data_IF_684035467714
#
_entry.id   IF_684035467714
#
_cell.length_a   1.000
_cell.length_b   1.000
_cell.length_c   1.000
_cell.angle_alpha   90.00
_cell.angle_beta   90.00
_cell.angle_gamma   90.00
#
_symmetry.space_group_name_H-M   'P 1'
#
loop_
_entity.id
_entity.type
_entity.pdbx_description
1 polymer ?
#
# COMPACT_ATOMS: atom_id res chain seq x y z
N UNK A 1 -4.98 21.62 12.51
CA UNK A 1 -6.09 20.84 12.55
C UNK A 1 -5.06 19.21 12.66
N UNK A 2 -5.39 18.85 13.85
CA UNK A 2 -4.45 17.76 14.19
C UNK A 2 -4.79 15.95 13.23
N UNK A 3 -4.19 16.30 11.94
CA UNK A 3 -3.91 15.27 11.05
C UNK A 3 -3.58 13.90 12.06
N UNK A 4 -5.11 12.94 12.26
CA UNK A 4 -4.85 11.52 13.48
C UNK A 4 -4.37 10.56 11.82
N UNK A 5 -3.37 11.07 11.34
CA UNK A 5 -2.60 10.32 10.76
C UNK A 5 -1.81 8.31 11.13
N UNK A 6 -1.87 7.94 10.47
CA UNK A 6 -1.01 6.16 10.41
C UNK A 6 -0.49 6.42 9.22
N UNK A 7 0.42 5.72 9.25
CA UNK A 7 1.16 4.48 8.52
C UNK A 7 1.10 3.14 8.22
N UNK A 8 0.62 2.90 7.20
CA UNK A 8 -0.06 1.51 7.03
C UNK A 8 1.11 0.84 5.65
N UNK A 9 2.09 0.48 6.22
CA UNK A 9 2.61 -0.59 5.47
C UNK A 9 2.39 -1.92 4.90
N UNK A 10 1.97 -2.07 3.75
CA UNK A 10 1.46 -3.50 3.28
C UNK A 10 2.44 -4.55 2.83
N UNK A 11 2.46 -5.81 3.67
CA UNK A 11 3.21 -7.09 2.80
C UNK A 11 4.46 -6.84 2.57
N UNK A 12 5.05 -6.26 3.25
CA UNK A 12 6.65 -5.56 3.14
C UNK A 12 7.34 -7.17 3.41
N UNK A 13 7.10 -8.35 2.80
CA UNK A 13 7.70 -9.47 3.65
C UNK A 13 9.16 -9.93 3.13
N UNK A 14 9.39 -11.12 3.32
CA UNK A 14 10.65 -12.21 2.63
C UNK A 14 10.58 -12.74 1.11
N UNK A 15 8.99 -12.92 1.25
CA UNK A 15 8.42 -13.64 0.16
C UNK A 15 9.15 -13.35 -0.85
N UNK A 16 9.70 -14.54 -1.67
CA UNK A 16 10.41 -14.47 -3.11
C UNK A 16 9.93 -15.39 -4.09
N UNK A 17 8.70 -15.40 -4.17
CA UNK A 17 8.07 -16.15 -4.90
C UNK A 17 7.37 -14.87 -6.34
N UNK A 18 7.68 -13.90 -6.10
CA UNK A 18 7.55 -12.67 -7.14
C UNK A 18 8.64 -11.78 -7.50
N UNK A 19 8.76 -11.32 -8.61
CA UNK A 19 9.97 -10.54 -9.08
C UNK A 19 9.33 -9.31 -9.25
N UNK A 20 9.65 -7.78 -7.78
CA UNK A 20 8.94 -7.10 -8.00
C UNK A 20 9.43 -6.00 -9.11
N UNK A 21 8.98 -5.22 -9.72
CA UNK A 21 9.62 -3.95 -10.49
C UNK A 21 10.19 -2.98 -9.80
N UNK A 22 11.62 -2.45 -9.68
CA UNK A 22 12.18 -1.71 -8.83
C UNK A 22 12.00 -1.74 -7.39
N UNK A 23 11.92 -3.24 -6.94
CA UNK A 23 12.17 -3.72 -5.37
C UNK A 23 12.97 -2.39 -4.37
N UNK A 24 14.02 -2.33 -4.58
CA UNK A 24 15.51 -1.62 -3.94
C UNK A 24 15.15 -0.26 -3.26
N UNK A 25 14.32 0.32 -4.78
CA UNK A 25 13.89 1.41 -4.77
C UNK A 25 12.54 1.90 -3.50
N UNK A 26 11.62 0.93 -3.85
CA UNK A 26 10.34 0.86 -2.65
C UNK A 26 10.67 0.74 -1.66
N UNK A 27 11.60 -0.45 -1.25
CA UNK A 27 12.37 -0.48 0.07
C UNK A 27 13.00 0.94 0.75
N UNK A 28 13.41 1.31 0.13
CA UNK A 28 14.14 2.35 0.56
C UNK A 28 13.32 3.45 0.79
N UNK A 29 12.00 3.94 -0.07
CA UNK A 29 11.52 4.63 0.36
C UNK A 29 10.67 4.35 1.05
N UNK A 30 10.24 3.14 1.65
CA UNK A 30 9.04 2.71 2.42
C UNK A 30 10.28 3.22 3.99
N UNK A 31 11.57 3.11 3.78
CA UNK A 31 12.20 2.46 4.97
C UNK A 31 12.58 4.53 5.30
N UNK A 32 12.50 5.45 4.51
CA UNK A 32 12.43 6.59 4.66
C UNK A 32 10.92 7.05 5.59
N UNK A 33 10.12 6.69 4.87
CA UNK A 33 8.51 7.08 5.56
C UNK A 33 8.48 6.52 6.48
N UNK A 34 8.81 5.10 6.88
CA UNK A 34 9.19 4.54 8.89
C UNK A 34 9.65 5.34 9.05
N UNK A 35 10.58 5.69 8.78
CA UNK A 35 11.64 6.78 9.69
C UNK A 35 11.20 8.19 10.18
N UNK A 36 10.59 8.53 9.37
CA UNK A 36 9.75 10.03 9.95
C UNK A 36 8.90 9.98 10.64
N UNK A 37 8.07 8.43 10.25
CA UNK A 37 6.69 8.13 10.98
C UNK A 37 7.48 8.36 12.50
N UNK A 38 8.07 7.10 12.71
CA UNK A 38 8.64 6.97 13.85
C UNK A 38 8.82 8.01 14.76
N UNK A 39 10.19 9.07 13.96
CA UNK A 39 10.46 10.21 14.71
C UNK A 39 9.64 11.61 15.12
N UNK A 40 8.25 11.34 14.08
CA UNK A 40 7.01 12.29 14.45
C UNK A 40 6.09 11.15 15.58
N UNK A 41 6.29 9.86 15.84
CA UNK A 41 5.74 9.37 16.90
C UNK A 41 4.03 8.90 16.46
N UNK A 42 3.98 9.18 14.92
CA UNK A 42 2.79 8.58 14.16
C UNK A 42 2.66 6.83 14.65
N UNK A 43 1.59 6.40 14.72
CA UNK A 43 1.39 5.01 14.53
C UNK A 43 1.44 4.11 13.33
N UNK A 44 2.21 3.11 13.24
CA UNK A 44 2.67 2.09 12.34
C UNK A 44 2.42 0.84 12.42
N UNK A 45 1.42 0.74 11.09
CA UNK A 45 0.93 -0.62 11.30
C UNK A 45 1.39 -1.13 9.98
N UNK A 46 1.71 -2.52 9.97
CA UNK A 46 2.04 -3.51 9.42
C UNK A 46 1.10 -4.78 9.04
N UNK A 47 1.57 -5.02 7.52
CA UNK A 47 0.14 -6.29 7.09
C UNK A 47 1.52 -7.14 7.26
N UNK A 48 0.97 -8.56 7.26
CA UNK A 48 1.42 -9.85 6.77
C UNK A 48 0.66 -11.08 6.07
N UNK A 49 0.60 -11.24 4.94
CA UNK A 49 -0.13 -11.92 4.27
C UNK A 49 0.32 -13.46 5.19
N UNK A 50 -0.97 -14.34 5.29
CA UNK A 50 -0.30 -15.49 5.78
C UNK A 50 -1.32 -16.76 5.61
N UNK A 51 -1.01 -17.79 5.37
CA UNK A 51 -1.88 -18.74 4.51
C UNK A 51 -1.45 -19.86 5.53
N UNK A 52 -2.49 -20.50 5.82
CA UNK A 52 -2.50 -21.36 6.93
C UNK A 52 -1.64 -22.58 6.48
N UNK A 53 -1.08 -23.17 6.90
CA UNK A 53 0.47 -24.38 6.95
C UNK A 53 -0.37 -25.28 5.69
N UNK A 54 -1.32 -26.00 6.14
CA UNK A 54 -1.87 -26.93 5.74
C UNK A 54 -3.07 -26.68 4.59
N UNK A 55 -3.12 -25.42 4.05
CA UNK A 55 -4.10 -24.62 2.94
C UNK A 55 -5.44 -24.56 3.41
N UNK A 56 -6.18 -24.99 5.02
CA UNK A 56 -7.35 -24.95 5.53
C UNK A 56 -8.05 -23.87 4.92
N UNK A 57 -7.07 -22.37 5.00
CA UNK A 57 -8.10 -21.23 4.63
C UNK A 57 -7.72 -20.76 3.41
N UNK A 58 -7.40 -21.49 2.22
CA UNK A 58 -7.35 -20.82 1.06
C UNK A 58 -8.57 -20.90 0.29
N UNK A 59 -8.47 -19.70 -0.32
CA UNK A 59 -9.42 -19.58 -1.79
C UNK A 59 -9.67 -20.25 -2.17
N UNK A 60 -11.26 -20.76 -2.90
CA UNK A 60 -10.82 -21.45 -4.20
C UNK A 60 -10.09 -21.18 -4.85
N UNK A 61 -9.08 -21.89 -5.48
CA UNK A 61 -8.57 -21.61 -6.98
C UNK A 61 -7.29 -20.98 -6.52
N UNK A 62 -6.83 -21.07 -5.01
CA UNK A 62 -5.12 -20.54 -4.72
C UNK A 62 -4.34 -21.57 -4.94
N UNK A 63 -3.33 -21.54 -5.83
CA UNK A 63 -2.04 -22.14 -6.08
C UNK A 63 -1.55 -22.63 -4.77
N UNK A 64 -1.69 -24.33 -5.22
CA UNK A 64 -1.15 -25.16 -4.45
C UNK A 64 0.22 -25.55 -4.79
N UNK A 65 1.02 -26.29 -3.96
CA UNK A 65 2.37 -26.41 -3.68
C UNK A 65 2.22 -28.16 -3.76
N UNK A 66 3.42 -28.51 -3.96
CA UNK A 66 2.97 -30.08 -4.45
C UNK A 66 2.74 -31.00 -3.12
N UNK A 67 2.92 -30.47 -1.64
CA UNK A 67 2.60 -31.45 -0.53
C UNK A 67 1.06 -31.05 -0.46
N UNK A 68 0.80 -30.12 -1.02
CA UNK A 68 -1.12 -29.87 -1.11
C UNK A 68 -1.35 -28.57 -0.45
N UNK A 69 -0.52 -28.02 0.43
CA UNK A 69 -0.16 -26.58 0.95
C UNK A 69 -0.24 -25.49 0.30
N UNK A 70 -0.22 -24.16 0.82
CA UNK A 70 -0.32 -22.56 0.05
C UNK A 70 0.87 -23.00 -0.78
N UNK A 71 1.01 -22.58 -1.83
CA UNK A 71 2.14 -22.05 -3.24
C UNK A 71 2.98 -20.99 -2.16
N UNK A 72 2.94 -20.22 -1.71
CA UNK A 72 3.09 -18.54 -1.01
C UNK A 72 2.64 -18.71 0.19
N UNK A 73 3.36 -17.09 0.78
CA UNK A 73 3.10 -17.12 2.52
C UNK A 73 2.55 -17.90 3.26
N UNK A 74 3.19 -19.30 3.47
CA UNK A 74 3.05 -20.12 3.84
C UNK A 74 3.61 -19.75 5.74
N UNK A 75 2.25 -19.90 6.53
CA UNK A 75 2.74 -20.04 8.02
C UNK A 75 3.50 -20.53 8.12
N UNK A 76 4.48 -19.86 9.51
CA UNK A 76 6.00 -21.24 9.49
C UNK A 76 7.23 -20.82 9.11
N UNK A 77 7.08 -20.41 7.64
CA UNK A 77 8.55 -20.22 7.11
C UNK A 77 9.09 -18.33 7.32
N UNK A 78 9.90 -18.73 6.40
CA UNK A 78 10.37 -17.40 6.42
C UNK A 78 10.13 -16.02 5.16
N UNK A 79 9.28 -16.74 4.56
CA UNK A 79 8.35 -15.86 3.63
C UNK A 79 7.38 -15.02 4.29
N UNK A 80 7.04 -15.43 5.41
CA UNK A 80 5.96 -14.40 5.67
C UNK A 80 6.40 -13.22 6.84
N UNK A 81 7.59 -13.24 7.38
CA UNK A 81 8.59 -12.03 8.20
C UNK A 81 8.61 -11.16 7.22
N UNK A 82 8.79 -10.17 8.11
CA UNK A 82 8.94 -8.90 7.90
C UNK A 82 10.35 -8.35 7.07
N UNK A 83 10.16 -7.70 6.05
CA UNK A 83 11.89 -7.35 5.72
C UNK A 83 13.10 -6.81 6.86
N UNK A 84 13.92 -7.33 6.91
CA UNK A 84 14.89 -7.23 8.03
C UNK A 84 15.21 -6.06 8.63
N UNK A 85 15.10 -4.67 7.05
CA UNK A 85 16.00 -3.09 7.09
C UNK A 85 13.92 -2.61 7.53
N UNK A 86 12.94 -2.93 7.60
CA UNK A 86 11.70 -2.79 8.07
C UNK A 86 11.21 -3.22 9.46
N UNK A 87 12.19 -3.67 10.25
CA UNK A 87 11.78 -4.37 11.19
C UNK A 87 10.82 -3.73 11.86
N UNK A 88 10.03 -4.52 12.61
CA UNK A 88 9.37 -3.82 13.55
C UNK A 88 9.43 -3.40 15.07
N UNK A 89 9.50 -2.19 15.46
CA UNK A 89 9.76 -1.74 16.25
C UNK A 89 8.46 -2.15 17.57
N UNK A 90 8.98 -1.90 19.14
CA UNK A 90 7.76 -1.88 20.49
C UNK A 90 6.74 -0.71 20.31
N UNK A 91 5.44 -1.04 20.22
CA UNK A 91 4.62 -0.35 20.32
C UNK A 91 4.42 -0.33 18.48
N UNK A 92 4.69 -0.67 17.88
CA UNK A 92 4.26 -0.53 16.27
C UNK A 92 3.56 -2.00 15.99
N UNK A 93 2.33 -2.43 15.15
CA UNK A 93 1.15 -3.26 15.19
C UNK A 93 1.77 -4.07 14.03
N UNK A 94 1.51 -5.14 13.92
CA UNK A 94 1.36 -6.30 13.06
C UNK A 94 0.17 -7.28 12.80
N UNK A 95 -0.55 -7.12 11.86
CA UNK A 95 -2.01 -7.56 10.94
C UNK A 95 -1.26 -8.73 10.59
N UNK A 96 -1.93 -9.49 10.54
CA UNK A 96 -1.80 -10.91 9.63
C UNK A 96 -3.14 -10.95 9.26
N UNK A 97 -2.94 -11.01 7.71
CA UNK A 97 -4.70 -11.44 6.80
C UNK A 97 -4.04 -12.42 6.35
N UNK A 98 -4.79 -13.30 5.93
CA UNK A 98 -5.19 -14.29 5.07
C UNK A 98 -5.97 -13.94 3.53
N UNK A 99 -6.36 -12.51 3.34
CA UNK A 99 -7.00 -12.22 2.02
C UNK A 99 -6.01 -11.01 1.64
N UNK A 100 -6.20 -10.46 0.61
CA UNK A 100 -6.12 -9.26 -0.32
C UNK A 100 -5.60 -8.27 0.69
N UNK A 101 -6.75 -7.74 0.61
CA UNK A 101 -7.70 -6.32 1.62
C UNK A 101 -7.18 -6.91 3.44
N UNK A 102 -6.57 -5.39 3.81
CA UNK A 102 -5.81 -5.27 5.44
C UNK A 102 -6.57 -5.40 5.85
N UNK A 103 -7.94 -5.10 5.96
CA UNK A 103 -9.51 -5.19 6.43
C UNK A 103 -9.77 -6.45 7.11
N UNK A 104 -10.04 -7.16 5.66
CA UNK A 104 -10.75 -8.09 5.42
C UNK A 104 -10.41 -9.34 6.80
N UNK A 105 -11.30 -9.01 7.06
CA UNK A 105 -11.50 -10.42 8.65
C UNK A 105 -10.23 -10.26 9.97
N UNK A 106 -10.32 -8.81 9.57
CA UNK A 106 -8.53 -8.53 10.74
C UNK A 106 -9.75 -7.66 11.50
N UNK A 107 -8.55 -7.12 12.63
CA UNK A 107 -8.88 -6.00 13.60
C UNK A 107 -8.12 -4.49 13.88
N UNK A 108 -7.99 -4.47 12.05
CA UNK A 108 -7.48 -3.37 11.65
C UNK A 108 -8.34 -2.35 11.62
N UNK A 109 -9.48 -2.02 11.32
CA UNK A 109 -10.59 -1.19 11.59
C UNK A 109 -10.82 -0.31 13.18
N UNK A 110 -10.94 -1.69 14.02
CA UNK A 110 -10.98 -1.53 15.10
C UNK A 110 -10.00 -0.41 16.04
N UNK A 111 -8.78 -1.06 15.44
CA UNK A 111 -7.12 -0.36 16.15
C UNK A 111 -7.27 0.77 15.67
N UNK A 112 -7.48 1.20 14.52
CA UNK A 112 -7.57 2.57 13.68
C UNK A 112 -7.98 3.60 14.62
N UNK A 113 -9.55 3.10 14.31
CA UNK A 113 -10.69 3.98 15.45
C UNK A 113 -10.17 4.14 16.83
N UNK A 114 -10.17 3.27 17.74
CA UNK A 114 -9.02 3.19 18.84
C UNK A 114 -8.23 4.59 19.23
N UNK A 115 -7.04 4.41 18.16
CA UNK A 115 -6.25 5.59 18.18
C UNK A 115 -6.79 6.46 17.23
N UNK A 116 -7.82 7.08 17.13
CA UNK A 116 -8.90 8.49 16.65
C UNK A 116 -7.98 8.73 15.27
N UNK A 117 -7.42 7.21 14.32
CA UNK A 117 -7.01 7.83 13.30
C UNK A 117 -8.14 8.22 12.33
N UNK A 118 -7.93 9.38 11.29
CA UNK A 118 -9.12 9.71 10.16
C UNK A 118 -7.75 9.42 9.08
N UNK A 119 -6.56 9.24 8.71
CA UNK A 119 -5.72 9.48 7.58
C UNK A 119 -4.88 8.28 7.72
N UNK A 120 -4.95 7.25 6.45
CA UNK A 120 -3.92 6.42 6.61
C UNK A 120 -2.97 7.05 5.02
N UNK A 121 -1.79 6.96 5.54
CA UNK A 121 -0.71 7.07 4.69
C UNK A 121 0.07 5.19 3.76
N UNK A 122 -0.68 5.13 2.95
CA UNK A 122 -0.48 3.87 2.40
C UNK A 122 0.60 3.76 1.68
N UNK A 123 1.64 2.79 1.73
CA UNK A 123 2.78 1.89 1.02
C UNK A 123 2.78 0.62 0.80
N UNK A 124 3.34 -0.41 0.19
CA UNK A 124 4.10 -1.59 -0.06
C UNK A 124 3.41 -2.26 -0.95
N UNK A 125 3.35 -3.83 -0.76
CA UNK A 125 3.25 -4.62 -2.42
C UNK A 125 1.72 -5.49 -2.01
N UNK A 126 1.36 -6.32 -2.90
CA UNK A 126 1.32 -5.23 -4.06
C UNK A 126 0.46 -4.03 -5.03
N UNK A 127 0.96 -3.38 -5.77
CA UNK A 127 0.20 -2.36 -5.90
C UNK A 127 -1.51 -2.75 -6.27
N UNK A 128 -1.53 -3.83 -7.42
CA UNK A 128 -2.83 -4.02 -8.06
C UNK A 128 -3.69 -4.53 -7.29
N UNK A 129 -2.85 -5.82 -6.05
CA UNK A 129 -3.82 -6.72 -5.18
C UNK A 129 -4.02 -6.32 -4.13
N UNK A 130 -3.26 -6.48 -3.07
CA UNK A 130 -3.73 -5.87 -1.48
C UNK A 130 -3.38 -5.03 -1.15
N UNK A 131 -2.25 -3.39 -2.23
CA UNK A 131 -2.39 -2.13 -1.97
C UNK A 131 -4.05 -1.31 -2.68
N UNK A 132 -4.18 -1.96 -3.56
CA UNK A 132 -5.52 -1.35 -4.13
C UNK A 132 -6.77 -1.96 -3.29
N UNK A 133 -7.24 -3.74 -3.12
CA UNK A 133 -7.98 -3.57 -2.01
C UNK A 133 -8.54 -3.33 -0.82
N UNK A 134 -7.09 -3.15 -0.23
CA UNK A 134 -6.97 -2.26 0.75
C UNK A 134 -7.34 -0.64 0.89
N UNK A 135 -6.82 0.05 0.32
CA UNK A 135 -7.40 0.99 -0.47
C UNK A 135 -9.03 1.72 -0.44
N UNK A 136 -9.63 0.10 -1.55
CA UNK A 136 -11.06 0.31 -1.39
C UNK A 136 -11.63 0.33 -0.53
N UNK A 137 -11.39 -0.33 0.83
CA UNK A 137 -11.49 -0.67 1.94
C UNK A 137 -11.77 0.22 2.77
N UNK A 138 -10.24 0.62 3.41
CA UNK A 138 -10.28 2.15 3.93
C UNK A 138 -11.10 3.52 3.35
N UNK A 139 -11.54 3.32 2.00
CA UNK A 139 -12.21 4.64 1.50
C UNK A 139 -13.76 4.16 1.77
N UNK A 140 -13.74 2.94 1.69
CA UNK A 140 -15.22 2.49 2.12
C UNK A 140 -15.70 2.53 3.58
N UNK A 141 -14.79 2.51 4.14
CA UNK A 141 -14.89 2.48 5.99
C UNK A 141 -14.91 4.01 6.50
N UNK A 142 -14.59 4.98 5.42
CA UNK A 142 -14.08 6.04 5.57
C UNK A 142 -13.27 6.98 5.98
N UNK A 143 -11.99 6.09 5.71
CA UNK A 143 -10.62 6.70 5.92
C UNK A 143 -10.58 7.91 4.88
N UNK A 144 -9.92 8.71 5.06
CA UNK A 144 -8.71 9.75 4.09
C UNK A 144 -7.67 8.75 3.89
N UNK A 145 -7.23 8.64 2.58
CA UNK A 145 -6.20 7.76 2.61
C UNK A 145 -5.43 8.54 1.46
N UNK A 146 -3.79 8.83 1.52
CA UNK A 146 -2.81 9.39 0.87
C UNK A 146 -1.55 8.07 0.72
N UNK A 147 -2.48 7.50 -0.72
CA UNK A 147 -1.42 6.61 -1.34
C UNK A 147 0.19 7.21 -1.96
N UNK A 148 1.17 6.39 -1.11
CA UNK A 148 2.22 7.11 -1.63
C UNK A 148 3.03 6.23 -3.20
N UNK A 149 2.60 6.93 -3.88
CA UNK A 149 2.84 6.15 -5.38
C UNK A 149 4.16 5.10 -5.75
N UNK A 150 5.51 5.68 -5.54
CA UNK A 150 6.72 5.49 -5.40
C UNK A 150 7.34 4.75 -4.83
N UNK A 151 6.57 4.16 -3.38
CA UNK A 151 6.44 3.35 -2.16
C UNK A 151 5.48 1.96 -2.26
N UNK A 152 4.93 1.84 -3.72
CA UNK A 152 4.43 0.83 -4.30
C UNK A 152 4.99 0.48 -5.16
N UNK A 153 4.56 -0.80 -5.60
CA UNK A 153 5.02 -1.60 -6.67
C UNK A 153 4.16 -2.98 -6.52
N UNK A 154 4.30 -3.75 -7.94
CA UNK A 154 3.90 -4.80 -8.34
C UNK A 154 4.97 -5.65 -9.90
N UNK A 155 4.54 -6.92 -9.62
CA UNK A 155 5.15 -7.39 -10.81
C UNK A 155 5.79 -7.05 -12.10
N UNK A 156 5.06 -5.71 -12.76
CA UNK A 156 4.99 -5.09 -14.11
C UNK A 156 4.71 -3.51 -13.91
N UNK A 157 5.30 -2.93 -14.52
CA UNK A 157 4.84 -1.44 -14.53
C UNK A 157 3.49 -1.22 -14.99
N UNK A 158 3.03 -1.90 -15.88
CA UNK A 158 1.29 -1.91 -16.30
C UNK A 158 0.64 -2.26 -15.35
N UNK A 159 0.77 -3.18 -14.42
CA UNK A 159 -0.02 -3.78 -13.19
C UNK A 159 -0.05 -2.47 -12.36
N UNK A 160 1.11 -1.57 -11.92
CA UNK A 160 1.11 -0.38 -11.20
C UNK A 160 0.39 0.50 -11.29
N UNK A 161 0.86 0.92 -12.87
CA UNK A 161 -0.26 2.28 -13.57
C UNK A 161 -1.40 2.27 -13.49
N UNK A 162 -1.86 0.65 -13.78
CA UNK A 162 -3.54 0.06 -14.07
C UNK A 162 -4.13 0.46 -13.17
N UNK A 163 -3.49 0.05 -11.51
CA UNK A 163 -4.21 -0.13 -10.04
C UNK A 163 -4.02 1.61 -9.69
N UNK A 164 -3.30 2.67 -10.16
CA UNK A 164 -3.06 4.03 -9.60
C UNK A 164 -4.42 4.79 -10.77
N UNK A 165 -4.42 4.23 -11.46
CA UNK A 165 -5.57 4.71 -12.48
C UNK A 165 -7.08 4.38 -12.04
N UNK A 166 -6.97 3.11 -11.72
CA UNK A 166 -8.47 2.73 -11.16
C UNK A 166 -8.54 3.56 -9.38
N UNK A 167 -7.47 3.27 -8.76
CA UNK A 167 -7.56 4.04 -7.65
C UNK A 167 -8.14 5.60 -8.21
N UNK A 168 -7.38 6.08 -8.71
CA UNK A 168 -7.67 7.94 -8.70
C UNK A 168 -8.87 8.21 -9.77
N UNK A 169 -9.61 7.16 -10.50
CA UNK A 169 -10.78 7.61 -11.27
C UNK A 169 -12.26 7.16 -10.20
N UNK A 170 -11.95 6.70 -9.23
CA UNK A 170 -13.13 6.22 -8.40
C UNK A 170 -12.72 5.97 -6.58
N UNK A 171 -11.37 6.62 -6.13
CA UNK A 171 -11.72 6.35 -4.76
C UNK A 171 -11.38 7.84 -4.75
N UNK A 172 -12.81 8.71 -4.31
CA UNK A 172 -12.71 9.97 -4.19
C UNK A 172 -12.12 10.39 -2.19
N UNK A 173 -11.48 11.57 -2.77
CA UNK A 173 -10.70 12.26 -1.18
C UNK A 173 -8.85 11.17 -1.44
N UNK A 174 -8.97 10.34 -2.48
CA UNK A 174 -7.23 9.81 -2.26
C UNK A 174 -6.30 11.32 -2.63
N UNK A 175 -5.47 11.02 -1.67
CA UNK A 175 -4.33 11.64 -2.01
C UNK A 175 -3.20 10.79 -2.83
N UNK A 176 -2.89 11.00 -4.04
CA UNK A 176 -1.73 10.15 -4.40
C UNK A 176 -0.51 11.31 -3.97
N UNK A 177 0.44 10.70 -3.85
CA UNK A 177 1.46 11.22 -3.80
C UNK A 177 2.70 10.46 -3.96
N UNK A 178 3.99 11.20 -4.23
CA UNK A 178 5.61 10.36 -4.33
C UNK A 178 6.21 10.61 -3.05
N UNK A 179 6.94 9.91 -2.65
CA UNK A 179 7.81 10.25 -1.16
C UNK A 179 8.18 11.47 -0.87
N UNK A 180 8.77 11.76 -1.75
CA UNK A 180 8.89 13.07 -1.61
C UNK A 180 8.12 14.03 -0.95
N UNK A 181 6.95 13.97 -1.66
CA UNK A 181 6.27 14.71 -1.24
C UNK A 181 5.49 14.93 -0.05
N UNK A 182 4.87 13.42 0.24
CA UNK A 182 4.86 13.14 1.46
C UNK A 182 5.70 13.48 2.36
N UNK A 183 6.68 13.23 2.67
CA UNK A 183 7.88 13.16 3.50
C UNK A 183 7.31 15.00 3.88
N UNK A 184 7.49 16.03 2.74
CA UNK A 184 7.23 17.32 2.72
C UNK A 184 5.90 17.92 3.30
N UNK A 185 5.02 16.92 3.03
CA UNK A 185 3.38 17.16 3.87
C UNK A 185 3.41 16.86 5.43
N UNK A 186 4.28 16.08 5.60
CA UNK A 186 4.49 15.34 7.23
C UNK A 186 5.34 16.10 7.88
N UNK A 187 6.22 16.92 6.97
CA UNK A 187 7.32 18.35 7.76
C UNK A 187 6.65 19.47 7.56
N UNK A 188 4.87 19.40 7.71
CA UNK A 188 4.33 20.99 6.86
C UNK A 188 4.69 21.73 6.36
N UNK A 189 5.46 21.25 5.05
CA UNK A 189 5.73 22.38 4.03
C UNK A 189 4.92 22.05 2.47
N UNK A 190 5.10 23.24 2.08
CA UNK A 190 4.53 23.01 0.54
C UNK A 190 4.67 21.44 0.12
N UNK A 191 3.35 20.85 -0.85
CA UNK A 191 4.16 19.99 -1.45
C UNK A 191 2.86 19.79 -2.58
N UNK A 192 3.37 18.63 -3.40
CA UNK A 192 2.20 18.30 -4.62
C UNK A 192 1.75 16.84 -3.87
N UNK A 193 0.39 16.78 -4.87
CA UNK A 193 -0.63 16.03 -4.12
C UNK A 193 -1.12 15.43 -5.70
N UNK A 194 -1.87 14.23 -6.40
CA UNK A 194 -2.78 14.15 -6.95
C UNK A 194 -3.85 13.67 -6.50
N UNK A 195 -5.32 14.86 -6.16
CA UNK A 195 -6.47 14.66 -6.05
C UNK A 195 -7.43 14.50 -6.81
N UNK A 196 -8.25 13.42 -7.37
CA UNK A 196 -8.63 13.06 -8.09
C UNK A 196 -10.24 14.54 -8.07
N UNK A 197 -10.21 14.76 -9.01
CA UNK A 197 -11.20 16.30 -9.12
C UNK A 197 -12.65 15.65 -9.30
N UNK A 198 -12.43 14.73 -10.00
CA UNK A 198 -13.79 13.75 -10.71
C UNK A 198 -14.20 12.57 -10.70
N UNK A 199 -15.13 11.91 -10.77
CA UNK A 199 -15.13 10.57 -11.15
C UNK A 199 -14.36 10.24 -12.84
N UNK A 200 -13.40 9.28 -12.97
CA UNK A 200 -13.44 8.50 -13.94
C UNK A 200 -12.64 9.51 -14.74
N UNK A 201 -11.68 10.28 -13.47
CA UNK A 201 -10.42 11.47 -14.01
C UNK A 201 -9.38 11.32 -15.24
N UNK A 202 -9.34 9.81 -15.08
CA UNK A 202 -8.69 9.27 -16.42
C UNK A 202 -8.79 8.30 -17.26
N UNK A 203 -10.13 8.59 -17.80
CA UNK A 203 -10.86 7.94 -18.55
C UNK A 203 -10.10 7.73 -20.03
N UNK A 204 -9.56 6.53 -20.63
CA UNK A 204 -9.19 6.62 -21.58
C UNK A 204 -9.67 5.35 -22.48
N UNK A 205 -9.77 5.26 -23.83
CA UNK A 205 -9.62 3.99 -24.83
C UNK A 205 -7.93 3.24 -24.49
N UNK A 206 -8.25 2.25 -25.29
CA UNK A 206 -6.77 0.85 -24.89
C UNK A 206 -6.10 1.81 -25.59
N UNK A 207 -6.17 2.06 -26.44
CA UNK A 207 -5.50 2.53 -27.59
C UNK A 207 -4.36 4.10 -26.69
N UNK A 208 -5.02 4.47 -26.16
CA UNK A 208 -4.69 5.90 -25.08
C UNK A 208 -4.07 5.56 -23.63
N UNK A 209 -4.31 4.38 -23.52
CA UNK A 209 -3.31 3.79 -22.06
C UNK A 209 -1.86 4.76 -21.70
N UNK A 210 -1.04 4.45 -23.13
CA UNK A 210 -0.16 5.05 -22.46
C UNK A 210 0.24 6.53 -22.51
N UNK A 211 -0.60 7.47 -22.87
CA UNK A 211 -0.78 9.05 -22.65
C UNK A 211 -1.59 8.80 -21.65
N UNK A 212 -2.54 8.22 -21.21
CA UNK A 212 -3.04 8.43 -20.09
C UNK A 212 -1.77 8.47 -18.54
N UNK A 213 -1.08 7.18 -18.57
CA UNK A 213 -0.31 6.69 -18.13
C UNK A 213 0.64 8.03 -17.52
N UNK A 214 1.18 9.07 -19.07
CA UNK A 214 2.31 9.93 -18.86
C UNK A 214 1.35 11.25 -18.56
N UNK A 215 0.44 11.18 -18.41
CA UNK A 215 -1.08 12.42 -17.30
C UNK A 215 -0.54 12.17 -16.47
N UNK A 216 -0.75 10.96 -16.12
CA UNK A 216 -0.50 10.67 -14.25
C UNK A 216 0.28 11.04 -14.21
N UNK A 217 1.47 10.24 -14.34
CA UNK A 217 3.14 10.52 -14.03
C UNK A 217 3.12 12.23 -14.27
N UNK A 218 3.03 13.41 -15.04
CA UNK A 218 3.00 14.21 -15.14
C UNK A 218 2.74 15.06 -13.81
N UNK A 219 1.37 14.54 -12.70
CA UNK A 219 0.80 15.16 -11.88
C UNK A 219 1.53 15.21 -10.84
N UNK A 220 2.26 13.79 -10.86
CA UNK A 220 2.86 13.52 -8.98
C UNK A 220 4.41 14.45 -9.28
N UNK A 221 4.76 14.98 -10.36
CA UNK A 221 6.49 15.51 -10.46
C UNK A 221 6.07 16.72 -10.44
N UNK A 222 6.72 17.42 -9.69
CA UNK A 222 7.37 19.07 -9.73
C UNK A 222 7.72 19.32 -11.10
N UNK A 223 7.50 20.14 -12.46
CA UNK A 223 8.53 20.61 -12.94
C UNK A 223 9.48 21.29 -12.34
N UNK A 224 10.48 21.46 -12.60
CA UNK A 224 11.70 21.68 -12.28
C UNK A 224 11.31 23.41 -12.75
N UNK A 225 10.87 24.49 -12.28
CA UNK A 225 11.25 25.99 -12.76
C UNK A 225 12.78 26.26 -12.56
#
# INVERSE_FOLDING_TARGET
>A
MNNNNALLIIDMQQEDGFVLENFDRVLAHTAALLDTARHQRMPVLYTRHINQADGSDLPHGEPLAADGGPGGYRAGTRQVEIIESLTPQSGEWIIDKGRYSAFHRTDLDARLRAMEVDTLIVCGVLTDVCVLTSVFDAFALGYRVRLVSDACTTTTEAGHYSALLIMANWVYSLEILTTTECLRALEQRDYLSLIPERPDLFAHQPHELPGTIARLQSRLVRTQE
#
